data_IF_340041173319
#
_entry.id   IF_340041173319
#
_cell.length_a   1.000
_cell.length_b   1.000
_cell.length_c   1.000
_cell.angle_alpha   90.00
_cell.angle_beta   90.00
_cell.angle_gamma   90.00
#
_symmetry.space_group_name_H-M   'P 1'
#
loop_
_entity.id
_entity.type
_entity.pdbx_description
1 polymer ?
#
# COMPACT_ATOMS: atom_id res chain seq x y z
N UNK A 1 -31.75 -22.47 5.40
CA UNK A 1 -31.07 -21.09 5.88
C UNK A 1 -31.97 -20.05 4.91
N UNK A 2 -32.66 -19.41 5.73
CA UNK A 2 -33.98 -18.46 5.07
C UNK A 2 -32.95 -17.51 3.92
N UNK A 3 -32.82 -17.15 2.62
CA UNK A 3 -32.24 -16.42 1.48
C UNK A 3 -32.09 -14.94 2.29
N UNK A 4 -31.05 -14.67 2.64
CA UNK A 4 -30.57 -13.34 2.76
C UNK A 4 -29.43 -12.63 2.14
N UNK A 5 -28.45 -12.20 2.59
CA UNK A 5 -27.33 -11.66 1.94
C UNK A 5 -27.36 -12.56 0.30
N UNK A 6 -27.33 -13.89 0.88
CA UNK A 6 -26.61 -14.66 -0.45
C UNK A 6 -27.41 -14.76 -2.13
N UNK A 7 -28.75 -13.64 -1.81
CA UNK A 7 -29.50 -13.36 -3.02
C UNK A 7 -28.29 -12.29 -3.87
N UNK A 8 -27.85 -10.95 -3.22
CA UNK A 8 -26.77 -10.60 -3.75
C UNK A 8 -25.64 -10.81 -4.00
N UNK A 9 -25.19 -11.37 -3.11
CA UNK A 9 -23.78 -11.79 -2.80
C UNK A 9 -23.68 -13.76 -3.20
N UNK A 10 -23.75 -14.26 -4.05
CA UNK A 10 -23.60 -15.52 -3.93
C UNK A 10 -22.44 -15.84 -3.34
N UNK A 11 -22.53 -16.77 -2.64
CA UNK A 11 -21.25 -17.65 -1.66
C UNK A 11 -21.61 -19.34 -2.71
N UNK A 12 -20.78 -19.91 -3.21
CA UNK A 12 -20.15 -20.61 -3.75
C UNK A 12 -20.19 -21.68 -2.77
N UNK A 13 -21.11 -22.43 -2.35
CA UNK A 13 -21.00 -23.27 -1.72
C UNK A 13 -20.27 -25.13 -2.24
N UNK A 14 -19.55 -25.09 -1.88
CA UNK A 14 -18.89 -26.73 -2.31
C UNK A 14 -19.60 -27.86 -1.48
N UNK A 15 -19.83 -29.36 -2.18
CA UNK A 15 -20.49 -29.84 -1.40
C UNK A 15 -19.51 -30.35 -0.50
N UNK A 16 -20.09 -31.41 0.43
CA UNK A 16 -19.72 -31.55 1.69
C UNK A 16 -18.53 -33.06 1.35
N UNK A 17 -17.24 -33.17 1.74
CA UNK A 17 -16.90 -34.30 1.77
C UNK A 17 -17.21 -35.34 2.48
N UNK A 18 -17.31 -36.84 1.89
CA UNK A 18 -17.53 -37.59 3.00
C UNK A 18 -16.79 -38.11 3.61
N UNK A 19 -16.58 -38.89 4.87
CA UNK A 19 -15.91 -40.07 4.98
C UNK A 19 -15.01 -41.04 4.64
N UNK A 20 -14.15 -41.04 3.57
CA UNK A 20 -13.88 -42.59 3.21
C UNK A 20 -12.20 -42.41 2.79
N UNK A 21 -11.71 -43.20 1.60
CA UNK A 21 -10.40 -43.15 0.79
C UNK A 21 -10.71 -42.62 -0.67
N UNK A 22 -9.73 -41.28 -0.71
CA UNK A 22 -10.12 -40.95 -1.74
C UNK A 22 -8.56 -41.47 -2.77
N UNK A 23 -8.84 -41.71 -3.92
CA UNK A 23 -7.80 -41.69 -5.06
C UNK A 23 -7.32 -40.11 -5.40
N UNK A 24 -6.33 -39.78 -5.50
CA UNK A 24 -5.29 -38.98 -6.11
C UNK A 24 -5.35 -39.23 -7.64
N UNK A 25 -6.55 -38.41 -8.33
CA UNK A 25 -6.39 -38.84 -9.82
C UNK A 25 -5.40 -37.95 -10.28
N UNK A 26 -4.99 -36.55 -9.94
CA UNK A 26 -3.99 -36.01 -10.45
C UNK A 26 -3.18 -35.33 -9.63
N UNK A 27 -2.20 -35.23 -9.23
CA UNK A 27 -1.26 -34.22 -8.34
C UNK A 27 0.04 -33.59 -9.92
N UNK A 28 -0.14 -32.25 -9.33
CA UNK A 28 0.71 -31.14 -9.93
C UNK A 28 1.75 -30.75 -8.99
N UNK A 29 3.17 -30.77 -9.45
CA UNK A 29 3.79 -30.20 -8.28
C UNK A 29 4.03 -28.20 -8.76
N UNK A 30 3.70 -27.08 -8.56
CA UNK A 30 4.11 -25.91 -8.65
C UNK A 30 5.38 -25.49 -7.89
N UNK A 31 6.06 -24.53 -8.35
CA UNK A 31 6.99 -23.79 -7.69
C UNK A 31 6.21 -22.32 -7.91
N UNK A 32 5.76 -21.87 -6.81
CA UNK A 32 5.00 -20.79 -6.91
C UNK A 32 6.20 -19.54 -6.01
N UNK A 33 6.29 -18.54 -6.54
CA UNK A 33 7.05 -17.51 -5.91
C UNK A 33 6.17 -17.03 -4.32
N UNK A 34 7.41 -16.84 -3.50
CA UNK A 34 6.79 -16.66 -2.33
C UNK A 34 5.98 -15.50 -1.85
N UNK A 35 6.22 -14.66 -2.39
CA UNK A 35 5.21 -13.11 -2.52
C UNK A 35 5.01 -12.75 -4.08
N UNK A 36 3.74 -12.27 -3.83
CA UNK A 36 2.70 -12.08 -5.20
C UNK A 36 3.14 -10.75 -5.35
N UNK A 37 3.02 -10.40 -6.92
CA UNK A 37 3.12 -8.64 -6.62
C UNK A 37 1.80 -8.49 -6.29
N UNK A 38 1.63 -6.83 -5.63
CA UNK A 38 0.59 -6.06 -5.67
C UNK A 38 -0.44 -5.55 -6.58
N UNK A 39 -1.73 -5.70 -6.65
CA UNK A 39 -2.72 -5.15 -7.45
C UNK A 39 -2.39 -3.79 -6.75
N UNK A 40 -3.49 -2.91 -8.53
CA UNK A 40 -3.50 -1.23 -6.85
C UNK A 40 -4.23 -1.43 -6.03
N UNK A 41 -5.76 -2.12 -5.83
CA UNK A 41 -6.40 -2.12 -4.72
C UNK A 41 -5.38 -3.11 -3.59
N UNK A 42 -4.70 -3.85 -3.81
CA UNK A 42 -3.56 -4.85 -2.74
C UNK A 42 -2.66 -3.50 -2.03
N UNK A 43 -1.91 -2.43 -3.16
CA UNK A 43 -1.44 -1.22 -2.52
C UNK A 43 -2.18 -0.79 -1.65
N UNK A 44 -3.17 0.03 -1.59
CA UNK A 44 -4.32 0.48 -1.10
C UNK A 44 -4.83 0.07 -0.20
N UNK A 45 -4.69 -0.83 0.02
CA UNK A 45 -4.81 -2.00 1.58
C UNK A 45 -4.31 -1.82 2.14
N UNK A 46 -3.02 -2.17 1.71
CA UNK A 46 -1.40 -1.86 2.34
C UNK A 46 -1.49 -0.22 3.21
N UNK A 47 -1.76 0.60 2.22
CA UNK A 47 -1.16 1.76 2.76
C UNK A 47 -2.68 2.38 3.68
N UNK A 48 -3.40 2.09 3.86
CA UNK A 48 -4.23 1.82 4.77
C UNK A 48 -4.74 1.77 5.91
N UNK A 49 -3.63 0.18 6.01
CA UNK A 49 -3.48 -1.12 7.23
C UNK A 49 -2.19 -0.18 7.78
N UNK A 50 -1.66 0.48 6.82
CA UNK A 50 0.16 1.52 7.73
C UNK A 50 -0.26 2.62 8.00
N UNK A 51 -1.49 3.32 7.82
CA UNK A 51 -1.86 4.59 7.95
C UNK A 51 -1.18 5.72 7.26
N UNK A 52 -1.35 5.03 6.03
CA UNK A 52 -0.39 6.27 4.75
C UNK A 52 -1.15 6.70 3.77
N UNK A 53 -1.34 7.83 3.87
CA UNK A 53 -2.05 8.51 3.06
C UNK A 53 -3.83 8.50 3.39
N UNK A 54 -5.02 8.86 2.57
CA UNK A 54 -6.41 9.36 3.16
C UNK A 54 -7.48 8.70 2.07
N UNK A 55 -8.39 8.13 2.06
CA UNK A 55 -9.61 8.22 0.76
C UNK A 55 -9.29 8.99 -0.33
N UNK A 56 -9.23 9.91 0.09
CA UNK A 56 -8.95 11.18 -1.24
C UNK A 56 -7.78 10.92 -2.05
N UNK A 57 -6.80 10.34 -1.27
CA UNK A 57 -4.93 10.54 -1.72
C UNK A 57 -5.04 9.12 -2.49
N UNK A 58 -5.62 7.98 -2.32
CA UNK A 58 -5.39 6.45 -2.56
C UNK A 58 -4.35 6.13 -3.55
N UNK A 59 -6.03 6.99 -4.61
CA UNK A 59 -6.32 6.49 -5.92
C UNK A 59 -4.86 7.08 -7.00
N UNK A 60 -4.66 8.45 -5.85
CA UNK A 60 -4.06 9.19 -6.81
C UNK A 60 -2.89 9.17 -6.30
N UNK A 61 -2.23 8.78 -5.32
CA UNK A 61 -1.34 8.35 -5.21
C UNK A 61 -0.09 7.64 -6.44
N UNK A 62 -1.46 6.28 -5.91
CA UNK A 62 -1.06 5.38 -7.12
C UNK A 62 -1.09 5.63 -9.01
N UNK A 63 -1.93 6.17 -9.34
CA UNK A 63 -1.66 6.86 -10.55
C UNK A 63 -0.15 7.56 -10.65
N UNK A 64 -0.58 8.46 -9.93
CA UNK A 64 1.09 9.60 -9.98
C UNK A 64 2.46 8.49 -10.33
N UNK A 65 2.41 7.26 -9.49
CA UNK A 65 3.57 6.20 -9.65
C UNK A 65 3.40 5.99 -11.05
N UNK A 66 2.40 5.47 -11.51
CA UNK A 66 2.45 5.43 -12.83
C UNK A 66 2.36 6.14 -14.17
N UNK A 67 1.85 7.23 -13.83
CA UNK A 67 2.00 8.31 -14.42
C UNK A 67 3.68 9.14 -14.37
N UNK A 68 4.28 8.50 -13.53
CA UNK A 68 5.76 9.39 -13.77
C UNK A 68 6.80 8.06 -14.05
N UNK A 69 6.43 6.75 -14.72
CA UNK A 69 6.91 5.83 -15.29
C UNK A 69 7.76 5.15 -13.72
N UNK A 70 7.51 5.16 -12.74
CA UNK A 70 8.26 4.70 -11.47
C UNK A 70 7.82 3.14 -11.18
N UNK A 71 6.72 2.70 -11.90
CA UNK A 71 5.75 1.46 -12.00
C UNK A 71 4.91 1.41 -13.13
N UNK A 72 5.05 0.36 -13.49
CA UNK A 72 3.86 -0.26 -14.45
C UNK A 72 3.18 -1.45 -14.19
N UNK A 73 1.94 -1.03 -14.83
CA UNK A 73 0.44 -2.29 -14.82
C UNK A 73 0.63 -2.98 -15.89
N UNK A 74 0.98 -4.23 -14.89
CA UNK A 74 0.35 -5.75 -16.12
C UNK A 74 0.00 -7.10 -15.60
N UNK A 75 -1.05 -7.27 -16.01
CA UNK A 75 -2.05 -8.93 -15.72
C UNK A 75 -2.36 -7.98 -14.35
N UNK A 76 -3.22 -7.00 -14.47
CA UNK A 76 -3.55 -6.49 -12.96
C UNK A 76 -2.57 -6.44 -11.81
N UNK A 77 -1.28 -6.53 -12.10
CA UNK A 77 -0.29 -6.57 -10.83
C UNK A 77 0.68 -5.25 -11.52
N UNK A 78 0.77 -4.46 -10.08
CA UNK A 78 2.04 -3.36 -10.29
C UNK A 78 3.56 -4.02 -10.29
N UNK A 79 4.50 -3.29 -11.36
CA UNK A 79 5.80 -3.60 -10.64
C UNK A 79 6.77 -2.53 -11.12
N UNK A 80 7.60 -2.67 -10.38
CA UNK A 80 8.56 -1.44 -10.48
C UNK A 80 9.46 -1.39 -11.54
N UNK A 81 9.58 -0.26 -12.28
CA UNK A 81 10.58 -0.11 -13.29
C UNK A 81 11.98 0.30 -12.73
N UNK A 82 12.73 -0.11 -13.50
CA UNK A 82 14.14 -0.06 -13.09
C UNK A 82 14.49 1.44 -13.06
N UNK A 83 13.89 2.38 -13.68
CA UNK A 83 14.17 4.01 -12.75
C UNK A 83 12.95 4.29 -11.54
N UNK A 84 12.17 3.79 -11.25
CA UNK A 84 11.08 3.66 -9.86
C UNK A 84 12.31 2.96 -9.29
N UNK A 85 12.91 1.88 -9.33
CA UNK A 85 13.78 1.20 -8.56
C UNK A 85 14.80 2.02 -7.84
N UNK A 86 15.92 2.87 -8.58
CA UNK A 86 16.72 3.64 -8.68
C UNK A 86 16.74 4.31 -7.93
N UNK A 87 15.22 5.49 -8.51
CA UNK A 87 14.82 6.48 -7.61
C UNK A 87 14.82 6.39 -5.92
N UNK A 88 13.80 4.86 -5.50
CA UNK A 88 13.80 4.25 -4.43
C UNK A 88 14.97 3.84 -3.65
N UNK A 89 16.21 3.20 -4.27
CA UNK A 89 17.38 3.24 -3.87
C UNK A 89 17.81 4.36 -3.19
N UNK A 90 18.12 5.58 -3.75
CA UNK A 90 18.86 6.67 -4.06
C UNK A 90 18.27 7.42 -2.52
N UNK A 91 16.38 7.45 -3.02
CA UNK A 91 16.03 8.16 -1.44
C UNK A 91 15.87 7.27 -0.30
N UNK A 92 15.86 5.99 -0.56
CA UNK A 92 16.31 5.27 0.64
C UNK A 92 17.74 5.28 1.72
N UNK A 93 18.59 5.54 0.51
CA UNK A 93 20.17 5.52 1.27
C UNK A 93 20.47 6.39 1.41
N UNK A 94 19.78 7.74 1.41
CA UNK A 94 20.13 8.80 1.27
C UNK A 94 19.24 10.16 2.37
N UNK A 95 18.28 9.34 2.50
CA UNK A 95 16.94 10.21 2.54
C UNK A 95 16.34 9.74 3.98
N UNK A 96 16.81 7.95 4.30
CA UNK A 96 15.92 7.08 4.82
C UNK A 96 14.75 7.57 6.22
N UNK A 97 14.99 8.62 6.96
CA UNK A 97 14.63 9.45 8.00
C UNK A 97 13.28 10.26 7.18
N UNK A 98 13.77 10.76 6.59
CA UNK A 98 12.49 11.56 5.36
C UNK A 98 11.34 10.77 4.69
N UNK A 99 11.98 9.87 4.12
CA UNK A 99 10.93 8.67 2.99
C UNK A 99 10.38 7.29 3.65
N UNK A 100 10.74 7.63 5.35
CA UNK A 100 10.20 6.21 6.22
C UNK A 100 8.52 6.45 6.29
N UNK A 101 8.18 5.08 6.38
CA UNK A 101 6.42 4.71 6.61
C UNK A 101 5.92 5.55 7.93
N UNK A 102 7.16 5.66 9.21
CA UNK A 102 7.38 6.06 10.75
C UNK A 102 6.99 7.79 10.22
N UNK A 103 7.69 8.24 9.37
CA UNK A 103 7.52 9.69 9.42
C UNK A 103 6.57 10.29 8.84
N UNK A 104 6.27 9.42 7.66
CA UNK A 104 4.97 9.43 6.80
C UNK A 104 3.92 9.89 7.75
N UNK A 105 3.44 8.46 8.94
CA UNK A 105 2.39 8.21 9.56
C UNK A 105 2.60 9.36 10.78
N UNK A 106 3.64 10.02 10.92
CA UNK A 106 3.96 11.17 11.87
C UNK A 106 3.01 12.56 11.72
N UNK A 107 3.65 12.31 10.01
CA UNK A 107 2.98 14.00 9.44
C UNK A 107 1.37 13.80 9.72
N UNK A 108 1.17 12.50 9.44
CA UNK A 108 -0.44 12.27 8.88
C UNK A 108 -1.63 12.61 10.53
N UNK A 109 -0.55 11.91 11.39
CA UNK A 109 -1.29 12.50 12.75
C UNK A 109 -1.10 13.73 13.09
N UNK A 110 -0.01 14.74 12.99
CA UNK A 110 0.20 16.07 13.12
C UNK A 110 -0.94 17.02 12.10
N UNK A 111 -1.38 16.45 10.74
CA UNK A 111 -2.73 16.67 10.06
C UNK A 111 -3.77 16.61 10.40
N UNK A 112 -3.95 15.12 11.07
CA UNK A 112 -5.20 14.97 12.34
C UNK A 112 -5.44 15.64 13.29
N UNK A 113 -4.54 16.09 14.08
CA UNK A 113 -4.50 17.14 15.17
C UNK A 113 -5.01 18.66 14.99
N UNK A 114 -4.53 19.00 13.70
CA UNK A 114 -4.70 20.24 13.29
C UNK A 114 -6.29 19.89 12.48
N UNK A 115 -7.05 19.25 11.97
CA UNK A 115 -8.34 18.99 11.85
C UNK A 115 -9.17 19.44 13.21
N UNK A 116 -8.27 18.64 14.01
CA UNK A 116 -9.66 18.17 15.04
C UNK A 116 -9.82 19.64 15.84
N UNK A 117 -8.34 20.76 15.40
CA UNK A 117 -8.14 21.42 16.45
C UNK A 117 -7.59 21.81 17.82
N UNK A 118 -7.14 20.49 18.03
CA UNK A 118 -5.97 19.96 18.95
C UNK A 118 -4.43 20.79 18.56
N UNK A 119 -3.93 20.70 17.33
CA UNK A 119 -2.68 21.79 17.40
C UNK A 119 -2.57 22.77 16.20
N UNK A 120 -1.61 23.61 16.51
CA UNK A 120 -1.42 24.80 15.58
C UNK A 120 -0.60 24.55 14.23
N UNK A 121 -1.45 24.60 13.21
CA UNK A 121 -0.93 24.15 11.74
C UNK A 121 0.46 25.53 11.41
N UNK A 122 0.51 26.44 11.90
CA UNK A 122 1.53 27.30 11.92
C UNK A 122 3.05 26.30 12.69
N UNK A 123 2.89 26.49 14.01
CA UNK A 123 4.22 25.44 14.62
C UNK A 123 4.14 23.84 13.75
N UNK A 124 3.34 23.65 12.75
CA UNK A 124 3.59 22.15 12.56
C UNK A 124 4.60 22.77 11.23
N UNK A 125 3.92 23.95 10.32
CA UNK A 125 4.46 24.20 9.18
C UNK A 125 5.95 24.47 9.26
N UNK A 126 6.16 25.57 10.71
CA UNK A 126 7.84 25.81 11.09
C UNK A 126 8.53 24.68 11.27
N UNK A 127 8.08 23.68 12.04
CA UNK A 127 8.57 22.64 12.21
C UNK A 127 9.10 21.48 11.44
N UNK A 128 7.86 21.43 10.13
CA UNK A 128 8.83 21.24 9.28
C UNK A 128 9.66 21.63 8.14
N UNK A 129 9.28 22.56 7.80
CA UNK A 129 9.97 23.87 7.44
C UNK A 129 11.65 23.48 7.70
N UNK A 130 11.98 23.46 9.20
CA UNK A 130 13.18 22.97 9.80
C UNK A 130 13.57 21.97 9.66
N UNK A 131 12.82 20.68 9.41
CA UNK A 131 13.37 19.67 9.38
C UNK A 131 13.38 19.44 7.76
N UNK A 132 12.87 20.15 6.78
CA UNK A 132 13.43 20.39 5.11
C UNK A 132 14.75 21.51 4.94
N UNK A 133 15.11 22.03 5.73
CA UNK A 133 16.34 23.10 5.86
C UNK A 133 17.58 21.94 5.96
N UNK A 134 16.97 21.34 6.77
CA UNK A 134 18.19 20.06 7.20
C UNK A 134 18.18 19.63 6.00
N UNK A 135 17.84 18.96 5.26
CA UNK A 135 18.28 17.89 4.26
C UNK A 135 18.75 18.87 3.43
N UNK A 136 18.26 20.25 3.02
CA UNK A 136 20.01 21.11 2.05
C UNK A 136 20.93 20.85 2.49
N UNK A 137 21.22 21.25 3.62
CA UNK A 137 22.43 21.54 4.30
C UNK A 137 23.72 20.16 4.57
N UNK A 138 23.19 18.79 4.09
CA UNK A 138 23.22 17.36 4.03
C UNK A 138 23.80 17.55 2.43
N UNK A 139 23.52 18.34 1.28
CA UNK A 139 23.70 18.81 0.36
C UNK A 139 24.72 19.83 -0.20
#
# INVERSE_FOLDING_TARGET
MSEGFNKVLPIKLKAPVEEGEYEITYARILRLPAARLFSQGEVIAVMKEKGIGRPSTYAKIVSTLIERGYVIEKNNRLISTKLGFKIYQYLYDRFREYVSEETTRRLEEQMDLVEQGKADYQQILRDLYLEIQRIKEEF
#
